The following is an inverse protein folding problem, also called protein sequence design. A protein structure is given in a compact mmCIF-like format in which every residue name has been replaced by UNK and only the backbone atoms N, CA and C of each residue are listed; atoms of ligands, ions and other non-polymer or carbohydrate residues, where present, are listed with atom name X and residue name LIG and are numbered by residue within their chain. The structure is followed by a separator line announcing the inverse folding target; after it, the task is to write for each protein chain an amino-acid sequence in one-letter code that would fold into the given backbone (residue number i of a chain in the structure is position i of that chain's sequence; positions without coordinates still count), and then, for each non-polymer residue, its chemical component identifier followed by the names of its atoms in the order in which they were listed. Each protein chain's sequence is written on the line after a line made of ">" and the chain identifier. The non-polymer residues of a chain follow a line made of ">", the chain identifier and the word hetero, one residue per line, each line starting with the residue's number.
data_IF_918955523780
#
_entry.id   IF_918955523780
#
_cell.length_a   1.000
_cell.length_b   1.000
_cell.length_c   1.000
_cell.angle_alpha   90.00
_cell.angle_beta   90.00
_cell.angle_gamma   90.00
#
_symmetry.space_group_name_H-M   'P 1'
#
loop_
_entity.id
_entity.type
_entity.pdbx_description
1 polymer ?
#
# COMPACT_ATOMS: atom_id res chain seq x y z
N UNK A 1 -7.68 0.10 -2.42
CA UNK A 1 -5.67 -0.36 -2.38
C UNK A 1 -5.66 0.16 -3.86
N UNK A 2 -4.56 0.88 -3.96
CA UNK A 2 -4.35 1.75 -5.39
C UNK A 2 -3.62 0.28 -6.29
N UNK A 3 -4.19 0.39 -7.48
CA UNK A 3 -3.28 -0.77 -8.18
C UNK A 3 -2.31 0.14 -9.09
N UNK A 4 -1.46 1.04 -8.49
CA UNK A 4 -0.44 1.20 -9.70
C UNK A 4 0.47 0.38 -9.91
N UNK A 5 0.36 -0.37 -10.97
CA UNK A 5 1.66 -1.38 -11.38
C UNK A 5 1.42 -1.79 -13.16
N UNK A 6 2.71 -2.35 -13.36
CA UNK A 6 2.56 -3.03 -14.64
C UNK A 6 2.64 -4.58 -14.23
N UNK A 7 2.40 -5.20 -14.61
CA UNK A 7 2.34 -6.74 -14.30
C UNK A 7 3.55 -7.26 -14.84
N UNK A 8 4.35 -7.87 -14.35
CA UNK A 8 5.97 -7.94 -14.63
C UNK A 8 5.86 -9.76 -14.21
N UNK A 9 7.06 -10.12 -15.58
CA UNK A 9 6.99 -11.39 -15.15
C UNK A 9 8.31 -11.61 -14.22
N UNK A 10 7.78 -12.52 -13.31
CA UNK A 10 9.00 -13.04 -12.53
C UNK A 10 9.62 -14.57 -13.17
N UNK A 11 10.70 -14.88 -12.86
CA UNK A 11 11.60 -16.11 -13.21
C UNK A 11 11.03 -17.23 -13.51
N UNK A 12 9.66 -17.47 -12.22
CA UNK A 12 9.28 -18.77 -12.04
C UNK A 12 7.91 -18.26 -13.17
N UNK A 13 7.90 -17.89 -13.91
CA UNK A 13 6.81 -17.56 -15.23
C UNK A 13 5.65 -16.73 -14.45
N UNK A 14 5.29 -16.84 -13.08
CA UNK A 14 3.99 -15.76 -12.20
C UNK A 14 4.09 -14.30 -12.90
N UNK A 15 3.13 -13.71 -12.63
CA UNK A 15 3.15 -11.94 -12.82
C UNK A 15 2.90 -11.54 -11.16
N UNK A 16 3.48 -10.27 -11.32
CA UNK A 16 3.28 -9.66 -10.09
C UNK A 16 3.22 -8.15 -10.14
N UNK A 17 2.30 -7.25 -9.54
CA UNK A 17 2.33 -5.79 -9.87
C UNK A 17 3.56 -5.18 -9.28
N UNK A 18 3.95 -3.83 -9.88
CA UNK A 18 5.38 -3.36 -9.94
C UNK A 18 4.88 -1.41 -10.09
N UNK A 19 5.67 -1.38 -8.81
CA UNK A 19 5.03 0.40 -9.01
C UNK A 19 6.64 0.94 -9.61
N UNK A 20 6.71 1.61 -10.76
CA UNK A 20 8.46 2.23 -11.35
C UNK A 20 7.88 3.12 -11.18
N UNK A 21 8.79 4.54 -10.14
CA UNK A 21 8.78 5.71 -9.84
C UNK A 21 9.55 6.03 -10.73
N UNK A 22 10.05 5.10 -12.22
CA UNK A 22 10.69 6.70 -13.32
C UNK A 22 9.37 6.37 -14.35
N UNK A 23 8.51 5.43 -14.36
CA UNK A 23 7.20 5.65 -14.71
C UNK A 23 6.36 6.54 -14.31
N UNK A 24 5.76 6.53 -13.02
CA UNK A 24 5.44 7.67 -11.97
C UNK A 24 5.98 8.93 -12.95
N UNK A 25 7.38 9.05 -12.39
CA UNK A 25 7.97 10.86 -13.52
C UNK A 25 7.59 10.49 -14.45
N UNK A 26 7.23 9.83 -15.41
CA UNK A 26 6.64 10.09 -16.85
C UNK A 26 5.35 10.38 -16.81
N UNK A 27 4.65 9.56 -16.33
CA UNK A 27 3.27 10.14 -15.69
C UNK A 27 2.98 11.42 -15.50
N UNK A 28 3.56 12.41 -14.39
CA UNK A 28 3.56 13.01 -13.88
C UNK A 28 4.33 14.29 -14.35
N UNK A 29 5.61 14.13 -15.24
CA UNK A 29 5.77 15.07 -15.81
C UNK A 29 5.22 15.17 -17.30
N UNK A 30 5.06 14.34 -18.36
CA UNK A 30 4.78 14.62 -19.57
C UNK A 30 3.07 13.94 -19.81
N UNK A 31 2.03 13.42 -18.56
CA UNK A 31 0.95 12.87 -19.30
C UNK A 31 0.26 14.38 -18.66
N UNK A 32 0.24 14.51 -17.10
CA UNK A 32 -0.11 15.28 -16.25
C UNK A 32 0.29 16.52 -16.10
N UNK A 33 1.76 16.45 -17.50
CA UNK A 33 1.94 18.33 -17.08
C UNK A 33 2.10 19.37 -15.76
N UNK A 34 2.91 18.14 -14.71
CA UNK A 34 2.64 19.01 -13.18
C UNK A 34 4.16 19.86 -13.49
N UNK A 35 3.96 21.28 -12.77
CA UNK A 35 4.76 22.26 -13.15
C UNK A 35 6.29 21.94 -12.09
N UNK A 36 6.17 21.34 -11.00
CA UNK A 36 7.52 21.32 -10.06
C UNK A 36 6.91 19.98 -9.90
N UNK A 37 8.09 19.49 -10.46
CA UNK A 37 8.34 17.71 -10.20
C UNK A 37 9.86 17.77 -9.74
N UNK A 38 10.56 18.64 -9.76
CA UNK A 38 12.05 18.91 -9.76
C UNK A 38 12.37 18.34 -8.22
N UNK A 39 11.57 18.86 -7.12
CA UNK A 39 11.13 18.48 -5.73
C UNK A 39 10.83 17.07 -5.27
N UNK A 40 10.16 16.06 -5.91
CA UNK A 40 9.52 14.89 -5.64
C UNK A 40 10.48 14.19 -6.72
N UNK A 41 11.16 14.10 -7.46
CA UNK A 41 12.27 13.39 -8.24
C UNK A 41 13.69 13.77 -8.13
N UNK A 42 14.67 12.86 -7.99
CA UNK A 42 16.21 12.95 -8.08
C UNK A 42 16.68 13.29 -9.87
N UNK A 43 17.16 14.01 -9.85
CA UNK A 43 17.77 14.24 -11.33
C UNK A 43 18.22 12.83 -12.16
N UNK A 44 18.94 11.91 -11.28
CA UNK A 44 18.58 10.55 -12.02
C UNK A 44 17.57 9.79 -12.62
N UNK A 45 16.40 10.01 -11.81
CA UNK A 45 14.93 9.66 -12.34
C UNK A 45 14.36 10.40 -13.73
N UNK A 46 14.32 11.85 -13.18
CA UNK A 46 14.02 12.55 -13.93
C UNK A 46 15.08 12.68 -15.77
N UNK A 47 16.14 12.07 -15.56
CA UNK A 47 16.93 12.10 -16.81
C UNK A 47 16.25 10.89 -17.68
N UNK A 48 16.15 9.80 -16.64
CA UNK A 48 15.63 8.35 -17.37
C UNK A 48 14.47 8.23 -17.56
N UNK A 49 13.24 9.03 -17.58
CA UNK A 49 12.15 9.26 -17.05
C UNK A 49 11.99 10.23 -19.07
N UNK A 50 12.61 10.80 -19.35
CA UNK A 50 13.13 11.59 -20.77
C UNK A 50 13.73 10.63 -21.65
N UNK A 51 14.50 9.92 -21.11
CA UNK A 51 15.04 8.82 -21.88
C UNK A 51 13.89 7.57 -22.40
N UNK A 52 13.21 7.43 -21.36
CA UNK A 52 12.54 6.01 -21.79
C UNK A 52 11.32 6.53 -22.47
N UNK A 53 10.91 7.96 -21.71
CA UNK A 53 9.50 8.53 -22.75
C UNK A 53 9.85 9.12 -23.95
N UNK A 54 10.92 9.45 -24.82
CA UNK A 54 11.55 9.32 -26.18
C UNK A 54 11.49 8.09 -27.03
N UNK A 55 11.75 7.12 -26.10
CA UNK A 55 11.88 5.42 -27.12
C UNK A 55 10.28 4.82 -26.58
N UNK A 56 9.67 5.15 -25.70
CA UNK A 56 7.78 4.60 -25.25
C UNK A 56 7.06 5.29 -27.08
N UNK A 57 6.91 3.98 -27.34
CA UNK A 57 5.57 3.83 -28.75
C UNK A 57 4.16 4.98 -28.03
N UNK A 58 3.30 4.95 -28.77
CA UNK A 58 2.10 5.68 -28.49
C UNK A 58 0.96 4.97 -27.93
N UNK A 59 1.23 3.54 -27.88
CA UNK A 59 0.74 2.55 -27.68
C UNK A 59 1.28 2.16 -25.89
N UNK A 60 2.23 2.33 -26.15
CA UNK A 60 2.70 2.38 -24.73
C UNK A 60 2.57 3.64 -23.16
N UNK A 61 2.77 4.42 -24.23
CA UNK A 61 2.19 5.52 -23.38
C UNK A 61 0.49 5.65 -22.66
N UNK A 62 -0.04 5.26 -24.18
CA UNK A 62 -1.69 5.14 -23.52
C UNK A 62 -1.87 3.90 -22.26
N UNK A 63 -1.06 2.89 -22.68
CA UNK A 63 -0.92 1.90 -21.28
C UNK A 63 -0.80 2.41 -20.24
N UNK A 64 0.65 3.08 -20.04
CA UNK A 64 0.91 3.41 -18.67
C UNK A 64 -0.57 4.64 -18.28
N UNK A 65 -0.60 5.52 -18.99
CA UNK A 65 -1.89 6.37 -18.82
C UNK A 65 -2.95 5.45 -18.12
N UNK A 66 -3.53 4.76 -18.89
CA UNK A 66 -4.29 4.07 -18.43
C UNK A 66 -4.20 3.04 -17.28
N UNK A 67 -2.79 2.35 -17.37
CA UNK A 67 -2.56 1.64 -15.95
C UNK A 67 -2.72 2.68 -14.73
N UNK A 68 -2.22 3.55 -14.73
CA UNK A 68 -2.19 4.74 -14.03
C UNK A 68 -3.70 5.34 -13.25
N UNK A 69 -4.29 5.10 -14.28
CA UNK A 69 -5.94 5.59 -13.96
C UNK A 69 -7.23 4.76 -13.17
N UNK A 70 -6.26 3.50 -13.92
CA UNK A 70 -7.47 2.23 -13.16
C UNK A 70 -7.04 1.59 -12.09
N UNK A 71 -5.46 2.55 -11.15
CA UNK A 71 -5.43 2.29 -10.54
C UNK A 71 -6.11 3.08 -9.18
N UNK A 72 -7.21 3.95 -9.65
CA UNK A 72 -6.99 4.74 -8.90
C UNK A 72 -8.58 4.56 -8.26
N UNK A 73 -9.00 4.84 -6.98
CA UNK A 73 -10.21 4.44 -6.12
C UNK A 73 -11.44 5.05 -6.86
N UNK A 74 -12.56 4.23 -7.18
CA UNK A 74 -13.98 4.30 -7.41
C UNK A 74 -14.28 4.90 -8.66
N UNK A 75 -14.07 4.80 -9.65
CA UNK A 75 -13.82 5.77 -11.00
C UNK A 75 -13.36 4.31 -12.21
N UNK A 76 -14.17 3.34 -12.37
CA UNK A 76 -13.45 2.32 -12.81
C UNK A 76 -13.87 2.17 -14.51
N UNK A 77 -14.46 2.97 -15.15
CA UNK A 77 -15.19 3.00 -16.29
C UNK A 77 -14.76 4.45 -17.52
N UNK A 78 -14.66 5.60 -16.70
CA UNK A 78 -14.88 6.73 -17.14
C UNK A 78 -13.86 7.66 -16.90
N UNK A 79 -12.96 7.27 -16.51
CA UNK A 79 -11.67 8.34 -15.76
C UNK A 79 -10.63 9.01 -17.05
N UNK A 80 -10.83 9.85 -17.46
CA UNK A 80 -10.13 10.61 -18.53
C UNK A 80 -8.81 11.40 -17.86
N UNK A 81 -7.93 11.87 -18.44
CA UNK A 81 -6.77 12.85 -18.18
C UNK A 81 -7.45 14.39 -17.86
N UNK A 82 -8.07 14.55 -18.93
CA UNK A 82 -8.68 15.88 -18.37
C UNK A 82 -9.49 16.16 -17.18
N UNK A 83 -10.41 15.15 -16.62
CA UNK A 83 -11.04 15.02 -16.07
C UNK A 83 -10.16 14.78 -14.45
N UNK A 84 -9.46 13.98 -14.86
CA UNK A 84 -8.57 13.33 -13.68
C UNK A 84 -7.61 14.74 -12.71
N UNK A 85 -7.47 15.42 -14.01
CA UNK A 85 -6.52 16.93 -13.78
C UNK A 85 -7.52 17.87 -12.89
N UNK A 86 -9.05 18.06 -13.36
CA UNK A 86 -9.81 18.76 -12.42
C UNK A 86 -10.30 18.16 -11.21
N UNK A 87 -10.31 16.86 -10.63
CA UNK A 87 -10.46 16.37 -9.94
C UNK A 87 -9.03 16.57 -8.80
N UNK A 88 -7.36 16.11 -9.14
CA UNK A 88 -6.75 16.98 -8.58
C UNK A 88 -6.39 18.57 -8.00
N UNK A 89 -6.88 19.24 -8.96
CA UNK A 89 -7.11 20.64 -8.69
C UNK A 89 -7.47 21.23 -7.60
N UNK A 90 -8.72 20.17 -7.28
CA UNK A 90 -9.40 20.48 -6.20
C UNK A 90 -8.06 20.51 -4.38
N UNK A 91 -7.28 19.59 -4.61
CA UNK A 91 -6.33 19.74 -3.35
C UNK A 91 -4.95 20.49 -3.85
N UNK A 92 -5.17 21.72 -4.76
CA UNK A 92 -4.08 22.70 -4.97
C UNK A 92 -3.92 23.64 -3.57
N UNK A 93 -3.09 23.67 -3.16
CA UNK A 93 -2.27 24.46 -2.13
C UNK A 93 -2.64 24.13 -0.56
N UNK A 94 -3.03 22.41 -0.54
CA UNK A 94 -3.40 21.79 0.92
C UNK A 94 -2.19 21.03 1.35
N UNK A 95 -1.48 21.17 2.09
CA UNK A 95 -0.36 20.75 2.33
C UNK A 95 -0.83 19.48 3.55
N UNK A 96 0.10 18.59 4.16
CA UNK A 96 0.22 17.26 5.03
C UNK A 96 -0.70 18.01 6.23
N UNK A 97 -0.78 19.38 6.58
CA UNK A 97 -1.14 19.87 7.84
C UNK A 97 -2.35 19.47 7.55
N UNK A 98 -2.74 20.25 6.58
CA UNK A 98 -4.03 20.63 6.18
C UNK A 98 -5.21 19.18 6.05
N UNK A 99 -4.52 18.23 5.23
CA UNK A 99 -4.87 16.99 5.03
C UNK A 99 -5.30 16.34 6.13
N UNK A 100 -3.98 16.52 7.27
CA UNK A 100 -4.05 15.92 8.73
C UNK A 100 -5.18 16.66 9.66
N UNK A 101 -5.42 17.77 9.28
CA UNK A 101 -6.28 18.89 9.95
C UNK A 101 -7.81 18.37 9.50
N UNK A 102 -8.15 17.57 7.75
CA UNK A 102 -9.59 17.52 7.46
C UNK A 102 -9.15 16.33 7.75
N UNK A 103 -8.69 15.38 8.06
CA UNK A 103 -8.72 13.71 8.67
C UNK A 103 -9.14 13.92 10.06
N UNK A 104 -8.50 14.92 10.61
CA UNK A 104 -8.61 14.72 12.31
C UNK A 104 -10.38 15.17 12.59
N UNK A 105 -10.35 15.97 11.96
CA UNK A 105 -11.86 16.76 11.70
C UNK A 105 -12.96 15.59 11.51
N UNK A 106 -12.91 14.98 10.59
CA UNK A 106 -13.60 13.63 9.91
C UNK A 106 -14.21 12.64 11.31
N UNK A 107 -12.86 12.43 12.07
CA UNK A 107 -12.99 11.59 12.74
C UNK A 107 -13.24 11.87 13.98
N UNK A 108 -13.00 13.25 14.34
CA UNK A 108 -13.77 13.53 15.78
C UNK A 108 -15.22 13.36 15.18
N UNK A 109 -16.02 13.17 14.66
CA UNK A 109 -17.47 13.38 13.68
C UNK A 109 -17.58 12.14 13.71
N UNK A 110 -16.84 10.90 13.16
CA UNK A 110 -17.41 9.49 12.88
C UNK A 110 -16.73 8.61 14.03
N UNK A 111 -15.76 8.64 15.09
CA UNK A 111 -15.37 7.70 15.68
C UNK A 111 -16.12 7.71 16.99
N UNK A 112 -17.41 8.57 17.65
CA UNK A 112 -18.02 8.76 18.49
C UNK A 112 -19.47 7.83 18.28
N UNK A 113 -19.30 7.56 16.87
CA UNK A 113 -20.70 7.33 16.24
C UNK A 113 -20.52 5.94 16.28
N UNK A 114 -19.21 5.13 15.58
CA UNK A 114 -17.79 3.71 15.73
C UNK A 114 -18.28 3.11 17.09
N UNK A 115 -18.44 4.23 18.51
CA UNK A 115 -18.35 3.70 19.87
C UNK A 115 -19.54 3.57 20.21
N UNK A 116 -20.85 4.18 19.74
CA UNK A 116 -22.15 3.74 20.29
C UNK A 116 -22.71 2.90 19.62
N UNK A 117 -21.98 2.56 18.12
CA UNK A 117 -22.56 1.19 17.57
C UNK A 117 -21.09 -0.23 17.58
N UNK A 118 -20.72 0.02 19.06
CA UNK A 118 -19.77 -1.09 19.01
C UNK A 118 -19.06 -1.56 17.76
N UNK A 119 -18.54 -0.30 17.02
CA UNK A 119 -17.99 -0.77 15.95
C UNK A 119 -16.46 -0.51 15.96
N UNK A 120 -15.01 -0.45 15.07
CA UNK A 120 -14.10 -0.33 15.12
C UNK A 120 -13.92 0.34 14.01
N UNK A 121 -12.83 1.22 13.66
CA UNK A 121 -12.08 1.77 12.09
C UNK A 121 -11.04 1.09 12.36
N UNK A 122 -10.55 1.29 11.03
CA UNK A 122 -9.42 0.58 10.88
C UNK A 122 -8.73 1.47 9.14
N UNK A 123 -8.30 2.41 9.18
CA UNK A 123 -7.93 3.13 8.49
C UNK A 123 -6.26 2.34 7.56
N UNK A 124 -6.55 2.44 6.19
CA UNK A 124 -5.40 1.76 5.86
C UNK A 124 -4.23 2.89 5.67
N UNK A 125 -3.03 2.34 5.46
CA UNK A 125 -2.14 3.18 4.79
C UNK A 125 -1.83 3.58 3.49
N UNK A 126 -1.54 4.86 2.81
CA UNK A 126 -1.09 5.12 1.66
C UNK A 126 -0.81 3.98 0.95
N UNK A 127 -0.77 3.47 -0.39
CA UNK A 127 -0.13 2.59 -1.19
C UNK A 127 0.07 3.13 -2.70
N UNK A 128 1.24 3.54 -3.17
CA UNK A 128 2.73 3.86 -1.70
C UNK A 128 2.83 4.42 -1.53
N UNK A 129 3.65 4.43 -0.29
CA UNK A 129 3.49 5.36 0.87
C UNK A 129 4.24 6.78 0.54
N UNK A 130 4.26 7.37 -0.58
CA UNK A 130 4.81 8.35 -0.77
C UNK A 130 4.03 9.44 -1.38
N UNK A 131 4.47 10.92 -1.58
CA UNK A 131 3.81 11.83 -2.35
C UNK A 131 3.56 11.21 -3.58
N UNK A 132 2.41 11.44 -4.27
CA UNK A 132 2.65 11.65 -5.96
C UNK A 132 1.61 12.32 -6.39
N UNK A 133 2.01 13.17 -7.45
CA UNK A 133 0.80 13.89 -8.46
C UNK A 133 0.49 15.40 -7.10
N UNK A 134 1.94 15.67 -7.08
CA UNK A 134 1.79 16.88 -6.12
C UNK A 134 0.72 16.50 -4.77
N UNK A 135 0.20 15.74 -4.53
CA UNK A 135 -0.81 15.24 -3.15
C UNK A 135 -0.04 15.13 -2.20
N UNK A 136 -0.66 15.39 -1.12
CA UNK A 136 0.38 15.24 -0.09
C UNK A 136 -0.41 13.57 0.28
N UNK A 137 0.41 12.68 0.78
CA UNK A 137 -0.30 11.42 1.41
C UNK A 137 0.20 11.70 2.94
N UNK A 138 -0.79 11.32 4.13
CA UNK A 138 -0.99 11.45 5.41
C UNK A 138 -0.62 10.37 6.32
N UNK A 139 -0.88 8.94 5.50
CA UNK A 139 -1.02 7.72 6.66
C UNK A 139 0.17 6.72 5.95
N UNK A 140 1.55 6.74 6.47
CA UNK A 140 2.84 6.59 5.53
C UNK A 140 3.74 6.18 5.95
N UNK A 141 3.92 6.64 7.01
CA UNK A 141 4.90 6.21 8.12
C UNK A 141 4.35 6.05 9.74
N UNK A 142 5.37 5.81 10.70
CA UNK A 142 5.35 5.96 11.86
C UNK A 142 5.25 6.88 13.03
N UNK A 143 5.51 8.00 12.30
CA UNK A 143 4.91 9.15 12.67
C UNK A 143 3.62 9.69 12.18
N UNK A 144 3.25 9.34 11.12
CA UNK A 144 1.62 9.28 10.65
C UNK A 144 0.53 8.59 11.78
N UNK A 145 1.19 6.88 11.66
CA UNK A 145 0.27 6.89 12.69
C UNK A 145 0.04 7.29 14.31
N UNK A 146 1.18 7.76 14.78
CA UNK A 146 0.94 8.11 16.03
C UNK A 146 -0.02 9.61 16.03
N UNK A 147 0.33 10.57 15.00
CA UNK A 147 -0.47 11.57 14.80
C UNK A 147 -2.12 10.59 14.49
N UNK A 148 -2.25 9.90 13.98
CA UNK A 148 -3.36 9.61 13.42
C UNK A 148 -4.08 9.00 15.05
N UNK A 149 -3.49 7.99 15.62
CA UNK A 149 -4.15 7.40 17.27
C UNK A 149 -4.40 8.56 18.01
N UNK A 150 -3.50 9.45 18.01
CA UNK A 150 -3.60 10.86 18.80
C UNK A 150 -4.86 12.16 18.41
N UNK A 151 -5.05 12.13 17.01
CA UNK A 151 -6.68 12.94 16.47
C UNK A 151 -7.57 12.97 17.65
N UNK A 152 -7.99 11.21 18.20
CA UNK A 152 -8.60 10.89 19.03
C UNK A 152 -8.56 9.97 19.66
N UNK A 153 -8.37 9.96 20.93
CA UNK A 153 -7.60 9.00 22.01
C UNK A 153 -9.08 7.96 22.12
N UNK A 154 -9.16 7.17 20.98
CA UNK A 154 -10.28 6.19 21.05
C UNK A 154 -9.87 4.56 20.46
N UNK A 155 -9.92 3.49 21.42
CA UNK A 155 -9.92 2.11 21.12
C UNK A 155 -10.69 2.35 19.51
N UNK A 156 -11.91 2.86 19.45
CA UNK A 156 -12.93 3.06 18.08
C UNK A 156 -11.82 3.20 16.22
N UNK A 157 -11.12 4.64 17.28
CA UNK A 157 -10.17 5.09 16.00
C UNK A 157 -8.79 4.12 15.95
N UNK A 158 -8.63 2.95 14.85
CA UNK A 158 -7.56 1.90 14.71
C UNK A 158 -6.98 1.88 13.34
N UNK A 159 -6.44 1.35 13.13
CA UNK A 159 -5.34 0.87 11.63
C UNK A 159 -5.73 -0.03 11.14
N UNK A 160 -5.65 -0.45 9.24
CA UNK A 160 -5.39 -1.18 9.09
C UNK A 160 -3.68 -1.65 8.94
N UNK A 161 -3.34 -2.24 9.58
CA UNK A 161 -2.07 -2.46 9.26
C UNK A 161 -1.84 -3.70 8.01
N UNK A 162 -1.49 -2.33 6.76
CA UNK A 162 -0.98 -3.04 5.48
C UNK A 162 0.94 -3.38 5.87
N UNK A 163 1.34 -4.15 5.93
CA UNK A 163 2.87 -4.47 5.66
C UNK A 163 3.15 -4.75 4.26
N UNK A 164 2.89 -4.45 3.00
CA UNK A 164 3.11 -4.35 2.06
C UNK A 164 3.13 -2.95 1.33
N UNK A 165 2.08 -1.43 2.09
CA UNK A 165 2.22 -0.87 1.89
C UNK A 165 3.30 -0.03 2.46
N UNK A 166 3.23 -0.29 4.08
CA UNK A 166 3.76 0.11 5.05
C UNK A 166 5.61 0.13 4.78
N UNK A 167 5.96 -1.75 4.18
CA UNK A 167 7.17 -1.61 4.16
C UNK A 167 7.66 -1.57 2.85
N UNK A 168 6.94 -0.85 1.75
CA UNK A 168 7.10 0.13 0.71
C UNK A 168 8.28 1.19 1.11
N UNK A 169 8.01 2.05 2.36
CA UNK A 169 9.08 2.83 3.22
C UNK A 169 9.64 1.77 3.60
N UNK A 170 11.71 2.12 3.31
CA UNK A 170 12.31 0.96 3.93
C UNK A 170 13.01 1.89 5.35
N UNK A 171 11.89 2.84 5.43
CA UNK A 171 12.52 3.65 7.11
C UNK A 171 11.51 3.37 7.88
N UNK A 172 10.48 2.63 7.44
CA UNK A 172 9.45 1.88 8.47
C UNK A 172 9.81 0.74 9.27
N UNK A 173 9.96 0.97 10.57
CA UNK A 173 10.13 -0.47 11.11
C UNK A 173 8.90 -1.44 11.83
N UNK A 174 8.73 -1.97 10.48
CA UNK A 174 7.04 -3.16 11.28
C UNK A 174 6.88 -3.12 12.34
N UNK A 175 8.00 -4.46 12.83
CA UNK A 175 7.93 -5.09 13.99
C UNK A 175 7.68 -4.55 15.17
N UNK A 176 8.41 -2.52 14.78
CA UNK A 176 8.38 -2.32 16.00
C UNK A 176 7.02 -1.41 15.88
N UNK A 177 6.63 -0.90 14.90
CA UNK A 177 5.35 -0.06 14.72
C UNK A 177 4.34 -1.07 14.95
N UNK A 178 4.31 -2.47 14.66
CA UNK A 178 3.06 -3.00 15.75
C UNK A 178 3.12 -3.61 17.09
N UNK A 179 4.55 -3.42 17.66
CA UNK A 179 4.13 -3.53 19.25
C UNK A 179 3.53 -1.99 19.75
N UNK A 180 4.24 -0.98 18.65
CA UNK A 180 3.65 0.22 19.16
C UNK A 180 2.41 0.62 20.09
N UNK A 181 1.43 0.45 18.61
CA UNK A 181 0.28 0.70 17.57
C UNK A 181 -0.40 -0.79 18.27
N UNK A 182 -0.53 -1.99 18.35
CA UNK A 182 -1.30 -3.16 18.91
C UNK A 182 -2.34 -3.03 19.45
N UNK A 183 -2.81 -1.75 20.53
CA UNK A 183 -3.64 -1.66 20.84
C UNK A 183 -4.79 -0.62 19.96
N UNK A 184 -4.44 -0.49 18.57
CA UNK A 184 -5.65 0.27 17.42
C UNK A 184 -4.77 -0.58 16.24
N UNK A 185 -4.21 -1.65 16.01
CA UNK A 185 -4.54 -2.65 15.27
C UNK A 185 -6.11 -3.20 15.48
N UNK A 186 -6.54 -3.04 14.16
CA UNK A 186 -8.00 -4.27 14.41
C UNK A 186 -8.30 -4.69 13.17
N UNK A 187 -7.31 -4.71 12.10
CA UNK A 187 -7.29 -5.13 10.60
C UNK A 187 -5.46 -5.48 10.54
N UNK A 188 -5.57 -6.73 9.24
CA UNK A 188 -3.93 -6.98 9.02
C UNK A 188 -3.99 -7.40 7.58
N UNK A 189 -3.27 -6.54 7.00
CA UNK A 189 -2.80 -7.26 5.18
C UNK A 189 -1.26 -7.95 5.49
N UNK A 190 -1.58 -8.84 5.64
CA UNK A 190 -0.20 -9.47 5.56
C UNK A 190 0.32 -9.83 4.00
N UNK A 191 1.38 -8.75 3.70
CA UNK A 191 2.11 -9.38 1.95
C UNK A 191 3.12 -8.76 2.01
N UNK A 192 4.28 -8.77 1.12
CA UNK A 192 5.43 -8.66 1.36
C UNK A 192 5.68 -7.54 -0.23
N UNK A 193 6.75 -6.93 -0.40
CA UNK A 193 7.02 -6.09 -1.45
C UNK A 193 8.63 -6.19 -1.40
N UNK A 194 9.16 -6.29 -2.77
CA UNK A 194 10.20 -6.13 -2.90
C UNK A 194 10.93 -4.86 -3.25
N UNK A 195 11.74 -3.97 -2.41
CA UNK A 195 12.24 -2.96 -3.07
C UNK A 195 13.10 -3.05 -3.93
N UNK A 196 13.35 -2.11 -4.96
CA UNK A 196 14.18 -2.03 -5.83
C UNK A 196 15.03 -0.83 -5.10
N UNK A 197 16.04 -0.74 -6.31
CA UNK A 197 16.95 0.54 -6.47
C UNK A 197 16.15 1.68 -7.14
N UNK A 198 16.20 3.39 -6.42
CA UNK A 198 15.73 4.31 -7.07
C UNK A 198 14.18 4.62 -6.35
N UNK A 199 13.86 3.80 -5.42
CA UNK A 199 12.41 4.20 -4.77
C UNK A 199 11.10 3.00 -5.57
N UNK A 200 11.43 2.40 -6.43
CA UNK A 200 10.60 1.45 -7.03
C UNK A 200 10.46 0.17 -6.13
N UNK A 201 9.37 -0.48 -6.71
CA UNK A 201 8.90 -1.75 -5.89
C UNK A 201 8.18 -2.69 -6.15
N UNK A 202 7.63 -3.82 -6.13
CA UNK A 202 6.91 -4.72 -6.58
C UNK A 202 6.69 -5.38 -5.62
N UNK A 203 5.23 -6.29 -5.98
CA UNK A 203 4.56 -7.41 -4.98
C UNK A 203 5.50 -8.27 -4.99
N UNK A 204 6.00 -9.16 -4.12
CA UNK A 204 6.95 -10.59 -3.84
C UNK A 204 6.40 -11.62 -3.04
N UNK A 205 6.52 -12.80 -3.09
CA UNK A 205 6.37 -13.32 -2.54
C UNK A 205 6.29 -13.55 -1.05
N UNK A 206 5.50 -14.01 -0.12
CA UNK A 206 4.85 -13.67 1.00
C UNK A 206 5.79 -13.48 2.15
N UNK A 207 6.91 -14.60 1.90
CA UNK A 207 7.91 -14.58 3.05
C UNK A 207 9.47 -14.12 2.22
N UNK A 208 9.73 -13.88 0.69
CA UNK A 208 10.89 -13.84 0.57
C UNK A 208 10.79 -11.77 0.19
N UNK A 209 9.87 -10.80 0.17
CA UNK A 209 10.18 -9.50 0.13
C UNK A 209 11.10 -9.21 1.25
N UNK A 210 10.98 -7.50 1.08
CA UNK A 210 11.84 -6.98 1.89
C UNK A 210 11.95 -6.80 3.26
N UNK A 211 10.31 -6.94 3.90
CA UNK A 211 10.30 -7.10 4.93
C UNK A 211 10.34 -8.44 5.37
N UNK A 212 10.58 -8.89 6.71
CA UNK A 212 10.69 -9.57 7.90
C UNK A 212 9.55 -10.25 8.21
N UNK A 213 9.10 -11.12 7.03
CA UNK A 213 7.96 -11.55 7.82
C UNK A 213 8.30 -12.00 8.87
N UNK A 214 8.72 -13.09 9.18
CA UNK A 214 9.51 -13.91 10.50
C UNK A 214 8.75 -12.83 11.55
N UNK A 215 9.60 -11.94 12.04
CA UNK A 215 9.59 -10.66 12.88
C UNK A 215 8.29 -9.94 13.15
N UNK A 216 7.41 -9.90 11.78
CA UNK A 216 6.20 -9.19 11.81
C UNK A 216 5.22 -10.13 12.39
N UNK A 217 5.14 -11.02 11.96
CA UNK A 217 4.18 -12.59 12.18
C UNK A 217 4.46 -12.33 13.92
N UNK A 218 5.65 -12.69 14.31
CA UNK A 218 6.07 -12.91 15.26
C UNK A 218 5.47 -11.90 16.67
N UNK A 219 5.74 -10.56 16.46
CA UNK A 219 5.22 -9.02 16.76
C UNK A 219 3.74 -9.13 16.81
N UNK A 220 3.18 -9.50 15.65
CA UNK A 220 1.67 -9.54 15.65
C UNK A 220 1.07 -10.80 16.86
N UNK A 221 1.77 -11.89 16.77
CA UNK A 221 1.47 -13.00 18.14
C UNK A 221 1.82 -12.51 19.49
N UNK A 222 2.96 -11.32 19.45
CA UNK A 222 2.92 -10.95 20.71
C UNK A 222 2.25 -10.30 21.32
N UNK A 223 1.26 -9.46 20.20
CA UNK A 223 0.18 -8.14 20.58
C UNK A 223 -1.07 -9.04 21.00
N UNK A 224 -1.33 -10.18 20.29
CA UNK A 224 -2.56 -11.21 20.17
C UNK A 224 -2.97 -11.39 21.72
N UNK A 225 -1.59 -12.26 21.86
CA UNK A 225 -0.97 -12.70 23.03
C UNK A 225 -1.30 -12.12 24.33
N UNK A 226 -0.82 -10.78 24.14
CA UNK A 226 -1.19 -9.58 25.28
C UNK A 226 -2.19 -9.12 25.47
N UNK A 227 -2.99 -8.62 24.55
CA UNK A 227 -4.28 -8.33 24.49
C UNK A 227 -5.24 -9.92 24.80
N UNK A 228 -5.51 -10.71 24.58
CA UNK A 228 -6.11 -11.74 24.55
C UNK A 228 -6.90 -11.83 23.53
N UNK A 229 -6.62 -11.71 22.39
CA UNK A 229 -7.45 -11.86 20.91
C UNK A 229 -6.74 -12.37 19.52
N UNK A 230 -7.92 -12.69 18.90
CA UNK A 230 -6.91 -12.74 17.38
C UNK A 230 -7.32 -11.52 16.82
N UNK A 231 -6.56 -11.04 15.92
CA UNK A 231 -6.44 -9.76 14.99
C UNK A 231 -7.00 -10.36 13.63
N UNK A 232 -7.37 -10.40 12.80
CA UNK A 232 -8.29 -10.73 11.92
C UNK A 232 -6.68 -10.38 10.61
N UNK A 233 -6.74 -11.12 9.24
CA UNK A 233 -6.02 -10.78 8.81
C UNK A 233 -6.03 -11.43 6.91
N UNK A 234 -5.81 -10.91 6.22
CA UNK A 234 -5.68 -11.25 5.30
C UNK A 234 -4.18 -11.40 4.51
N UNK A 235 -4.21 -12.19 2.96
CA UNK A 235 -2.70 -12.60 2.82
C UNK A 235 -2.47 -11.23 1.32
N UNK A 236 -3.81 -10.43 1.34
CA UNK A 236 -3.67 -9.05 0.50
C UNK A 236 -3.66 -9.08 -0.94
N UNK A 237 -2.62 -8.94 -1.55
CA UNK A 237 -2.49 -9.52 -3.00
C UNK A 237 -1.57 -10.84 -2.79
N UNK A 238 -1.51 -11.22 -4.50
CA UNK A 238 -0.56 -12.21 -5.28
C UNK A 238 -0.48 -12.08 -6.21
N UNK A 239 0.57 -13.34 -6.71
CA UNK A 239 0.93 -13.23 -8.13
C UNK A 239 0.08 -13.90 -8.68
N UNK A 240 -0.20 -13.46 -9.84
CA UNK A 240 -0.79 -14.38 -10.80
C UNK A 240 -0.15 -15.43 -11.70
N UNK A 241 -0.56 -16.86 -11.50
CA UNK A 241 0.33 -17.84 -11.45
C UNK A 241 -0.62 -19.01 -12.18
N UNK A 242 -0.05 -19.97 -12.49
CA UNK A 242 -0.60 -21.58 -12.71
C UNK A 242 -1.84 -21.36 -13.69
N UNK A 243 -3.22 -21.79 -13.38
CA UNK A 243 -4.58 -21.49 -14.28
C UNK A 243 -5.01 -20.08 -14.28
N UNK A 244 -4.72 -19.46 -13.04
CA UNK A 244 -4.95 -18.12 -13.02
C UNK A 244 -4.15 -17.06 -14.27
N UNK A 245 -3.31 -17.37 -15.02
CA UNK A 245 -2.52 -16.86 -16.07
C UNK A 245 -3.30 -16.96 -17.40
N UNK A 246 -4.60 -17.44 -17.48
CA UNK A 246 -5.05 -17.71 -18.92
C UNK A 246 -6.18 -16.90 -18.48
N UNK A 247 -6.47 -16.89 -17.29
CA UNK A 247 -7.87 -15.43 -17.06
C UNK A 247 -7.51 -14.12 -17.64
N UNK A 248 -7.95 -13.32 -18.54
CA UNK A 248 -7.63 -12.35 -18.58
C UNK A 248 -8.25 -11.36 -17.85
N UNK A 249 -9.28 -11.54 -17.27
CA UNK A 249 -9.95 -10.35 -16.49
C UNK A 249 -10.03 -10.71 -15.25
N UNK A 250 -8.90 -11.30 -14.79
CA UNK A 250 -8.32 -11.37 -13.40
C UNK A 250 -8.19 -9.80 -12.88
N UNK A 251 -8.74 -9.12 -12.08
CA UNK A 251 -8.32 -8.06 -10.70
C UNK A 251 -7.16 -8.37 -10.21
N UNK A 252 -6.10 -7.19 -11.63
CA UNK A 252 -4.31 -7.44 -10.98
C UNK A 252 -4.10 -7.58 -9.64
N UNK A 253 -3.38 -8.86 -9.11
CA UNK A 253 -3.20 -8.64 -7.61
C UNK A 253 -4.08 -9.63 -7.13
N UNK A 254 -4.92 -9.60 -7.41
CA UNK A 254 -6.21 -10.38 -6.64
C UNK A 254 -6.84 -12.14 -7.22
N UNK A 255 -5.97 -12.21 -8.16
CA UNK A 255 -5.64 -14.05 -8.18
C UNK A 255 -6.28 -15.21 -7.20
N UNK A 256 -6.68 -16.22 -7.52
CA UNK A 256 -6.87 -16.82 -6.43
C UNK A 256 -5.62 -17.64 -5.85
N UNK A 257 -5.13 -18.43 -6.84
CA UNK A 257 -4.35 -19.05 -6.49
C UNK A 257 -2.58 -18.77 -5.42
N UNK A 258 -2.46 -17.48 -6.19
CA UNK A 258 -0.90 -16.62 -5.92
C UNK A 258 -1.62 -16.24 -4.06
N UNK A 259 -3.09 -15.57 -4.00
CA UNK A 259 -3.28 -15.12 -2.65
C UNK A 259 -3.62 -16.46 -1.92
N UNK A 260 -4.22 -17.61 -2.13
CA UNK A 260 -4.01 -19.47 -1.62
C UNK A 260 -2.86 -19.12 -0.70
N UNK A 261 -1.71 -19.53 -1.78
CA UNK A 261 -0.22 -19.78 -1.35
C UNK A 261 0.50 -18.87 -0.12
N UNK A 262 0.24 -17.36 -0.19
CA UNK A 262 0.69 -16.28 0.20
C UNK A 262 -0.12 -16.82 1.27
N UNK A 263 -1.58 -17.43 1.62
CA UNK A 263 -2.57 -17.59 3.06
C UNK A 263 -2.05 -18.70 3.64
N UNK A 264 -1.40 -19.27 2.73
CA UNK A 264 -0.90 -20.97 3.48
C UNK A 264 0.04 -20.60 4.16
N UNK A 265 1.44 -20.00 3.35
CA UNK A 265 2.26 -19.64 3.94
C UNK A 265 2.73 -18.94 5.33
N UNK A 266 1.46 -18.07 5.02
CA UNK A 266 1.64 -17.21 6.49
C UNK A 266 0.63 -18.14 7.62
N UNK A 267 0.23 -19.03 7.39
CA UNK A 267 -0.79 -19.85 8.26
C UNK A 267 0.44 -20.57 8.90
N UNK A 268 1.50 -21.27 8.31
CA UNK A 268 2.24 -22.34 8.60
C UNK A 268 3.32 -21.54 9.16
N UNK A 269 3.80 -20.06 8.70
CA UNK A 269 4.45 -19.28 9.22
C UNK A 269 4.13 -19.24 11.07
N UNK A 270 2.92 -18.74 10.88
CA UNK A 270 2.36 -18.23 12.91
C UNK A 270 2.07 -19.50 13.48
N UNK A 271 1.55 -20.75 12.88
CA UNK A 271 1.80 -22.08 13.77
C UNK A 271 3.32 -22.27 14.06
N UNK A 272 3.55 -22.28 13.55
CA UNK A 272 5.53 -22.58 13.63
C UNK A 272 5.82 -21.79 14.99
N UNK A 273 5.90 -20.65 15.01
CA UNK A 273 6.02 -19.67 15.96
C UNK A 273 5.40 -19.76 16.84
N UNK A 274 3.80 -19.77 17.02
CA UNK A 274 3.07 -20.27 17.93
C UNK A 274 3.35 -21.83 18.95
N UNK A 275 3.89 -22.82 18.13
CA UNK A 275 4.60 -24.16 18.98
C UNK A 275 5.89 -23.93 19.09
N UNK A 276 6.55 -23.11 19.14
CA UNK A 276 8.15 -22.73 19.39
C UNK A 276 8.14 -21.80 20.87
N UNK A 277 7.26 -20.87 20.75
CA UNK A 277 7.80 -19.35 21.64
C UNK A 277 5.97 -19.75 22.38
N UNK A 278 4.81 -20.31 22.66
CA UNK A 278 3.29 -19.89 22.97
C UNK A 278 2.78 -21.10 23.52
N UNK A 279 3.74 -22.24 23.58
CA UNK A 279 2.86 -23.91 24.16
C UNK A 279 2.26 -23.51 24.63
N UNK A 280 1.26 -22.81 25.92
CA UNK A 280 0.26 -22.92 26.37
C UNK A 280 -0.72 -21.63 26.33
N UNK A 281 -1.15 -21.58 24.52
CA UNK A 281 -2.56 -21.10 24.43
C UNK A 281 -2.92 -21.65 23.60
#
# INVERSE_FOLDING_TARGET
>A
MFHLGKMTGLEDGSMALRFDKVEMAIFEKYIMNVEVIEEAYTSNILKRAEILFSEMTTKEKHNLQERILMGLPGIVNDLTIPVFKIMIAQYDNLSHSDLKRNLSYFLKEVIPVCEENDMTMGIHPGDPPIDIMGLPRIIKSEQDLEDLVNFVDSPANGITFCTGALGANPDNNLPKMIRMFGDRIHFIHLRNVRLENKGSFFEDNHLEGSTDMYEVVKAIIEVETRRGLHLPMRSDHGHQMLDDLKDINVYSGYSAIGRLRGLAELRVLALGIIKVNYRNF
#
